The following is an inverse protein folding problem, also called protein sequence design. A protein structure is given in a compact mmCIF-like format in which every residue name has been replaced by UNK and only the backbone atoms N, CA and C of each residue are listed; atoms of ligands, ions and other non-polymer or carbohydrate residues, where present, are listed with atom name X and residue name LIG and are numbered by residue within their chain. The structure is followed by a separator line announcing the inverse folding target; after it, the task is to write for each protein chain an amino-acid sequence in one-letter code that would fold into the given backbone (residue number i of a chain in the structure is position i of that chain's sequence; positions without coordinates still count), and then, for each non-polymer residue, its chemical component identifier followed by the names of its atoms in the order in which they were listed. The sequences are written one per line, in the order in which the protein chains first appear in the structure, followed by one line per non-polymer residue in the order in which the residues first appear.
data_IF_927371271302
#
_entry.id   IF_927371271302
#
_cell.length_a   1.000
_cell.length_b   1.000
_cell.length_c   1.000
_cell.angle_alpha   90.00
_cell.angle_beta   90.00
_cell.angle_gamma   90.00
#
_symmetry.space_group_name_H-M   'P 1'
#
loop_
_entity.id
_entity.type
_entity.pdbx_description
1 polymer ?
#
# COMPACT_ATOMS: atom_id res chain seq x y z
N UNK A 1 -53.86 -43.90 -10.99
CA UNK A 1 -52.36 -43.65 -10.03
C UNK A 1 -51.73 -42.85 -10.63
N UNK A 2 -51.32 -41.53 -9.99
CA UNK A 2 -50.38 -40.20 -10.81
C UNK A 2 -49.58 -39.94 -9.89
N UNK A 3 -48.47 -40.45 -10.08
CA UNK A 3 -47.36 -39.81 -8.92
C UNK A 3 -46.81 -38.87 -9.81
N UNK A 4 -46.76 -38.14 -8.50
CA UNK A 4 -46.15 -36.60 -8.62
C UNK A 4 -44.37 -36.97 -8.21
N UNK A 5 -44.01 -36.67 -8.91
CA UNK A 5 -42.32 -36.84 -8.46
C UNK A 5 -41.85 -35.17 -7.89
N UNK A 6 -41.77 -35.12 -6.60
CA UNK A 6 -41.31 -33.16 -6.30
C UNK A 6 -40.24 -33.35 -6.20
N UNK A 7 -39.14 -32.68 -7.12
CA UNK A 7 -38.02 -32.39 -7.45
C UNK A 7 -36.74 -31.48 -6.21
N UNK A 8 -37.04 -32.20 -5.30
CA UNK A 8 -35.88 -31.12 -4.06
C UNK A 8 -34.80 -30.42 -4.94
N UNK A 9 -34.97 -28.81 -5.44
CA UNK A 9 -33.58 -28.35 -5.55
C UNK A 9 -33.02 -27.90 -4.34
N UNK A 10 -31.85 -28.51 -3.65
CA UNK A 10 -31.15 -27.87 -2.91
C UNK A 10 -30.33 -26.66 -3.76
N UNK A 11 -30.49 -25.27 -3.24
CA UNK A 11 -29.67 -24.42 -3.57
C UNK A 11 -28.54 -24.44 -2.78
N UNK A 12 -27.68 -24.46 -3.61
CA UNK A 12 -26.34 -25.00 -3.06
C UNK A 12 -25.60 -22.83 -2.98
N UNK A 13 -25.79 -22.44 -1.48
CA UNK A 13 -25.38 -21.19 -1.12
C UNK A 13 -24.01 -21.13 -1.08
N UNK A 14 -23.32 -20.57 -2.47
CA UNK A 14 -21.84 -19.98 -2.32
C UNK A 14 -21.53 -18.58 -1.66
N UNK A 15 -21.38 -19.00 -0.12
CA UNK A 15 -21.00 -17.92 0.29
C UNK A 15 -19.36 -17.34 -0.62
N UNK A 16 -19.77 -16.03 -0.68
CA UNK A 16 -18.48 -15.42 -1.09
C UNK A 16 -17.95 -15.09 0.28
N UNK A 17 -17.00 -15.50 0.32
CA UNK A 17 -16.17 -14.70 1.60
C UNK A 17 -15.63 -13.66 1.28
N UNK A 18 -16.23 -12.21 1.25
CA UNK A 18 -15.52 -11.35 1.21
C UNK A 18 -13.83 -11.51 1.68
N UNK A 19 -12.87 -11.39 0.76
CA UNK A 19 -11.62 -11.45 1.58
C UNK A 19 -11.03 -10.44 2.63
N UNK A 20 -11.49 -11.04 3.72
CA UNK A 20 -11.18 -9.39 4.31
C UNK A 20 -9.95 -8.79 4.54
N UNK A 21 -9.87 -7.96 4.60
CA UNK A 21 -8.98 -6.73 4.50
C UNK A 21 -8.42 -6.76 5.65
N UNK A 22 -6.56 -6.94 5.74
CA UNK A 22 -6.26 -6.94 6.71
C UNK A 22 -5.99 -5.46 7.82
N UNK A 23 -6.57 -5.39 8.95
CA UNK A 23 -6.81 -4.64 10.11
C UNK A 23 -5.13 -2.90 10.26
N UNK A 24 -4.35 -3.49 9.66
CA UNK A 24 -3.42 -2.57 9.26
C UNK A 24 -3.43 -1.76 7.78
N UNK A 25 -3.96 -2.04 7.02
CA UNK A 25 -4.32 -1.67 5.83
C UNK A 25 -6.03 -1.11 5.84
N UNK A 26 -6.97 -1.46 6.80
CA UNK A 26 -8.31 -0.75 7.06
C UNK A 26 -7.93 1.02 8.08
N UNK A 27 -7.44 1.54 7.97
CA UNK A 27 -6.93 3.23 7.75
C UNK A 27 -6.70 4.14 6.63
N UNK A 28 -6.93 5.61 7.50
CA UNK A 28 -7.16 6.72 6.26
C UNK A 28 -5.66 6.83 6.42
N UNK A 29 -5.14 7.00 5.35
CA UNK A 29 -3.57 7.74 4.93
C UNK A 29 -3.66 9.06 4.27
N UNK A 30 -3.25 9.67 4.28
CA UNK A 30 -3.18 11.29 3.79
C UNK A 30 -2.06 11.14 2.90
N UNK A 31 -2.56 11.42 1.62
CA UNK A 31 -1.50 11.80 0.42
C UNK A 31 -0.50 13.04 0.75
N UNK A 32 0.87 12.95 0.22
CA UNK A 32 1.76 13.90 0.32
C UNK A 32 1.64 15.33 0.12
N UNK A 33 1.89 16.40 0.22
CA UNK A 33 0.70 17.13 0.24
C UNK A 33 -0.37 17.62 -0.58
N UNK A 34 -1.25 17.61 0.20
CA UNK A 34 -2.37 17.00 -0.36
C UNK A 34 -3.50 17.03 0.88
N UNK A 35 -4.60 17.62 0.80
CA UNK A 35 -5.88 17.14 2.12
C UNK A 35 -6.55 16.13 1.83
N UNK A 36 -6.19 14.75 0.47
CA UNK A 36 -6.65 13.80 0.41
C UNK A 36 -6.18 12.58 0.62
N UNK A 37 -7.28 11.71 1.57
CA UNK A 37 -6.59 9.96 2.47
C UNK A 37 -7.27 9.31 1.03
N UNK A 38 -6.64 8.28 1.43
CA UNK A 38 -6.96 7.02 0.96
C UNK A 38 -6.75 5.76 2.23
N UNK A 39 -7.69 5.14 2.19
CA UNK A 39 -8.66 3.79 2.99
C UNK A 39 -7.77 2.80 1.83
N UNK A 40 -7.05 1.88 2.41
CA UNK A 40 -5.96 0.96 1.35
C UNK A 40 -7.40 -0.24 0.90
N UNK A 41 -7.82 -0.66 2.02
CA UNK A 41 -8.64 -1.90 2.32
C UNK A 41 -9.98 -1.40 0.83
N UNK A 42 -10.73 -0.45 0.88
CA UNK A 42 -11.63 0.70 0.34
C UNK A 42 -10.98 0.69 -0.90
N UNK A 43 -9.46 1.40 -1.55
CA UNK A 43 -9.21 1.21 -2.28
C UNK A 43 -8.90 0.29 -3.18
N UNK A 44 -8.13 -0.72 -2.59
CA UNK A 44 -7.37 -1.41 -3.39
C UNK A 44 -7.50 -2.90 -2.48
N UNK A 45 -8.41 -3.13 -2.10
CA UNK A 45 -8.92 -4.58 -1.77
C UNK A 45 -8.92 -5.72 -2.27
N UNK A 46 -8.17 -6.88 -2.44
CA UNK A 46 -7.65 -7.87 -3.56
C UNK A 46 -6.38 -7.68 -4.23
N UNK A 47 -5.78 -6.35 -4.32
CA UNK A 47 -4.87 -6.13 -5.47
C UNK A 47 -3.32 -6.48 -4.39
N UNK A 48 -2.29 -6.93 -4.92
CA UNK A 48 -1.01 -7.54 -4.38
C UNK A 48 -0.57 -6.01 -4.59
N UNK A 49 0.20 -5.21 -3.42
CA UNK A 49 0.69 -3.95 -3.31
C UNK A 49 2.63 -4.52 -3.17
N UNK A 50 3.35 -3.25 -3.35
CA UNK A 50 4.13 -2.99 -3.08
C UNK A 50 4.56 -1.91 -2.41
N UNK A 51 4.69 -1.92 -1.00
CA UNK A 51 4.89 -0.77 -0.37
C UNK A 51 6.48 -0.41 0.20
N UNK A 52 7.07 1.16 -0.08
CA UNK A 52 8.14 1.04 0.13
C UNK A 52 8.51 2.38 1.48
N UNK A 53 9.05 2.49 1.89
CA UNK A 53 9.45 3.96 3.10
C UNK A 53 10.02 4.55 2.05
N UNK A 54 10.26 5.90 1.69
CA UNK A 54 11.03 6.50 0.69
C UNK A 54 11.43 8.18 1.47
N UNK A 55 12.60 8.33 1.00
CA UNK A 55 12.84 9.60 1.65
C UNK A 55 13.67 10.71 0.44
N UNK A 56 14.05 12.06 0.29
CA UNK A 56 14.40 12.96 -0.76
C UNK A 56 15.43 13.08 -0.66
N UNK A 57 16.44 12.84 0.17
CA UNK A 57 17.68 12.66 0.21
C UNK A 57 18.71 11.98 0.38
N UNK A 58 18.26 10.75 0.18
CA UNK A 58 19.15 9.92 0.41
C UNK A 58 19.61 9.07 -1.51
N UNK A 59 20.71 8.54 -0.90
CA UNK A 59 21.64 7.79 -1.98
C UNK A 59 20.95 6.71 -2.63
N UNK A 60 19.68 6.38 -2.37
CA UNK A 60 18.81 5.74 -2.93
C UNK A 60 17.82 6.03 -3.52
N UNK A 61 17.28 7.48 -3.13
CA UNK A 61 16.06 8.47 -3.68
C UNK A 61 16.08 7.84 -5.47
N UNK A 62 17.62 7.54 -6.00
CA UNK A 62 17.16 7.48 -7.61
C UNK A 62 16.28 5.75 -8.39
N UNK A 63 16.14 5.25 -6.64
CA UNK A 63 15.18 4.13 -6.94
C UNK A 63 13.69 4.49 -7.29
N UNK A 64 13.28 5.98 -7.16
CA UNK A 64 11.80 6.41 -7.58
C UNK A 64 12.03 5.82 -9.51
N UNK A 65 13.00 6.07 -10.17
CA UNK A 65 12.74 5.85 -11.48
C UNK A 65 12.16 4.77 -11.73
N UNK A 66 12.79 3.37 -11.19
CA UNK A 66 12.67 2.01 -11.01
C UNK A 66 11.47 1.77 -10.61
N UNK A 67 10.46 2.44 -9.19
CA UNK A 67 9.24 2.22 -8.92
C UNK A 67 8.37 2.54 -9.94
N UNK A 68 8.23 3.69 -10.81
CA UNK A 68 7.74 4.45 -11.43
C UNK A 68 7.37 3.31 -12.93
N UNK A 69 8.83 3.16 -12.81
CA UNK A 69 8.70 2.09 -14.14
C UNK A 69 7.61 0.68 -13.99
N UNK A 70 8.16 0.42 -12.80
CA UNK A 70 7.23 -0.79 -12.47
C UNK A 70 5.76 -0.40 -12.07
N UNK A 71 5.50 0.54 -11.47
CA UNK A 71 4.17 0.99 -11.64
C UNK A 71 3.06 0.94 -12.82
N UNK A 72 4.05 1.73 -13.95
CA UNK A 72 3.09 1.97 -15.54
C UNK A 72 2.78 0.27 -16.04
N UNK A 73 4.48 -0.78 -15.73
CA UNK A 73 4.20 -1.57 -16.32
C UNK A 73 3.04 -3.01 -16.05
N UNK A 74 2.71 -2.11 -14.43
CA UNK A 74 1.96 -3.64 -13.60
C UNK A 74 0.80 -3.08 -13.26
N UNK A 75 0.27 -1.62 -13.26
CA UNK A 75 -1.17 -1.14 -12.38
C UNK A 75 -2.24 -1.97 -13.47
N UNK A 76 -2.46 -1.80 -14.44
CA UNK A 76 -3.25 -2.65 -15.19
C UNK A 76 -3.57 -3.77 -15.22
N UNK A 77 -2.63 -4.62 -14.46
CA UNK A 77 -2.53 -5.90 -14.49
C UNK A 77 -3.00 -6.08 -12.34
N UNK A 78 -2.95 -4.75 -11.80
CA UNK A 78 -3.29 -4.93 -10.68
C UNK A 78 -2.51 -4.67 -9.60
N UNK A 79 -1.23 -4.62 -9.59
CA UNK A 79 -0.42 -4.19 -8.53
C UNK A 79 -0.71 -2.79 -8.27
N UNK A 80 0.27 -2.43 -7.04
CA UNK A 80 -0.29 -1.18 -6.33
C UNK A 80 1.23 -0.99 -5.77
N UNK A 81 1.62 0.36 -6.35
CA UNK A 81 3.27 0.57 -5.82
C UNK A 81 2.28 2.02 -4.62
N UNK A 82 2.57 2.03 -3.67
CA UNK A 82 2.37 2.91 -2.18
C UNK A 82 4.03 3.38 -1.90
N UNK A 83 4.47 4.89 -2.03
CA UNK A 83 5.60 5.44 -1.64
C UNK A 83 4.99 5.90 0.17
N UNK A 84 5.42 5.49 0.71
CA UNK A 84 5.36 6.70 2.35
C UNK A 84 6.75 7.22 2.70
N UNK A 85 6.18 8.90 2.89
CA UNK A 85 7.36 9.85 3.00
C UNK A 85 8.01 9.06 4.25
N UNK A 86 8.92 9.85 4.71
CA UNK A 86 9.53 9.48 6.50
C UNK A 86 11.08 10.17 6.63
N UNK A 87 10.98 10.57 7.78
CA UNK A 87 12.11 11.05 8.45
C UNK A 87 12.58 10.63 9.55
N UNK A 88 12.48 9.07 9.65
CA UNK A 88 13.18 8.26 10.43
C UNK A 88 14.30 8.02 10.62
N UNK A 89 14.56 8.39 8.96
CA UNK A 89 16.48 8.06 8.90
C UNK A 89 16.68 9.65 8.46
N UNK A 90 16.61 10.66 8.96
CA UNK A 90 17.28 12.20 8.81
C UNK A 90 17.58 12.15 7.39
N UNK A 91 16.47 11.53 6.46
CA UNK A 91 16.93 12.14 5.21
C UNK A 91 15.46 13.05 3.87
N UNK A 92 14.54 12.76 4.53
CA UNK A 92 13.41 13.79 4.32
C UNK A 92 13.29 15.25 4.02
N UNK A 93 13.07 15.59 3.39
CA UNK A 93 12.40 17.11 3.50
C UNK A 93 11.62 17.75 4.73
N UNK A 94 12.21 19.09 5.25
CA UNK A 94 11.15 19.09 6.31
C UNK A 94 9.84 19.99 5.81
N UNK A 95 9.77 20.24 4.57
CA UNK A 95 8.41 20.69 3.93
C UNK A 95 7.98 20.11 3.24
N UNK A 96 6.81 19.14 3.05
CA UNK A 96 5.91 18.18 2.31
C UNK A 96 5.50 18.78 1.17
N UNK A 97 6.23 20.08 0.70
CA UNK A 97 5.73 20.31 -0.58
C UNK A 97 7.25 20.31 -1.32
N UNK A 98 8.60 20.62 -0.65
CA UNK A 98 9.48 20.18 -0.84
C UNK A 98 9.67 18.66 -1.33
N UNK A 99 8.85 17.76 -0.49
CA UNK A 99 9.03 16.16 -0.35
C UNK A 99 8.37 16.01 -1.90
N UNK A 100 7.58 16.57 -1.63
CA UNK A 100 6.62 16.01 -2.97
C UNK A 100 7.35 16.53 -4.91
N UNK A 101 8.18 18.02 -4.20
CA UNK A 101 8.59 18.21 -5.45
C UNK A 101 9.29 17.16 -5.99
N UNK A 102 10.30 16.58 -4.96
CA UNK A 102 11.43 15.50 -5.54
C UNK A 102 10.56 14.57 -6.24
N UNK A 103 9.58 13.81 -5.69
CA UNK A 103 8.60 12.39 -5.70
C UNK A 103 8.05 13.05 -7.36
N UNK A 104 7.05 14.05 -7.67
CA UNK A 104 6.38 14.15 -8.44
C UNK A 104 7.04 15.00 -9.91
N UNK A 105 7.78 15.87 -9.72
CA UNK A 105 8.51 16.86 -10.46
C UNK A 105 9.44 16.57 -11.19
N UNK A 106 11.10 15.67 -10.14
CA UNK A 106 12.26 15.24 -10.55
C UNK A 106 11.83 13.69 -11.03
N UNK A 107 11.27 12.63 -10.33
CA UNK A 107 11.26 11.62 -11.02
C UNK A 107 9.97 11.43 -11.57
N UNK A 108 8.83 11.90 -11.92
CA UNK A 108 7.69 11.93 -12.16
C UNK A 108 7.00 10.84 -11.88
N UNK A 109 7.25 10.26 -10.42
CA UNK A 109 6.12 9.44 -9.68
C UNK A 109 4.88 9.79 -9.92
N UNK A 110 3.66 8.71 -10.04
CA UNK A 110 2.46 8.65 -10.58
C UNK A 110 2.09 8.26 -9.38
N UNK A 111 2.00 6.95 -8.54
CA UNK A 111 1.82 6.28 -7.96
C UNK A 111 1.43 7.13 -6.70
N UNK A 112 0.52 6.75 -6.28
CA UNK A 112 0.23 7.35 -4.66
C UNK A 112 1.79 7.30 -3.32
N UNK A 113 1.90 8.60 -2.97
CA UNK A 113 3.07 8.76 -2.00
C UNK A 113 2.00 9.43 -0.63
N UNK A 114 2.71 8.46 0.05
CA UNK A 114 1.83 9.08 1.42
C UNK A 114 2.24 10.54 2.27
N UNK A 115 1.51 10.98 3.21
CA UNK A 115 2.31 11.99 4.11
C UNK A 115 3.41 11.83 5.21
N UNK A 116 4.18 12.30 5.09
CA UNK A 116 5.56 12.57 5.93
C UNK A 116 5.05 11.47 6.68
N UNK A 117 5.09 10.98 7.35
CA UNK A 117 5.17 9.80 8.92
C UNK A 117 6.24 9.10 9.35
N UNK A 118 6.17 8.58 10.58
CA UNK A 118 6.58 7.51 11.29
C UNK A 118 6.65 6.13 10.51
N UNK A 119 7.93 5.36 10.21
CA UNK A 119 7.82 4.01 9.43
C UNK A 119 8.04 2.94 10.48
N UNK A 120 8.57 3.07 11.90
CA UNK A 120 9.49 2.43 12.82
C UNK A 120 9.06 3.16 14.19
N UNK A 121 8.83 1.57 15.04
CA UNK A 121 9.34 1.43 15.95
C UNK A 121 7.99 2.07 16.92
N UNK A 122 7.59 2.84 18.13
CA UNK A 122 6.36 2.72 18.67
C UNK A 122 5.31 3.46 18.19
N UNK A 123 6.08 4.79 17.39
CA UNK A 123 5.17 5.57 16.76
C UNK A 123 5.35 5.52 15.20
N UNK A 124 5.36 4.58 14.67
CA UNK A 124 5.06 4.03 13.09
C UNK A 124 3.88 4.14 13.02
N UNK A 125 3.10 4.51 11.45
CA UNK A 125 2.01 4.72 11.32
C UNK A 125 1.15 3.45 11.57
N UNK A 126 0.27 3.60 11.02
CA UNK A 126 -1.06 1.79 11.34
C UNK A 126 -0.12 1.33 10.48
N UNK A 127 0.13 1.17 9.24
CA UNK A 127 0.07 0.65 7.89
C UNK A 127 1.75 -0.04 8.50
N UNK A 128 2.51 0.41 8.52
CA UNK A 128 4.14 0.17 8.88
C UNK A 128 4.33 -0.61 10.06
N UNK A 129 3.18 -0.50 11.17
CA UNK A 129 3.03 -1.44 12.28
C UNK A 129 2.65 -2.66 11.80
N UNK A 130 1.38 -2.93 11.02
CA UNK A 130 1.52 -4.27 10.93
C UNK A 130 2.68 -5.03 9.75
N UNK A 131 3.00 -3.96 8.95
CA UNK A 131 4.41 -4.69 8.35
C UNK A 131 5.58 -5.02 9.37
N UNK A 132 5.64 -4.19 10.53
CA UNK A 132 6.86 -4.41 10.99
C UNK A 132 6.54 -5.39 12.04
N UNK A 133 5.61 -5.21 12.50
CA UNK A 133 4.89 -7.02 13.26
C UNK A 133 5.09 -7.93 12.55
N UNK A 134 4.88 -8.38 10.71
CA UNK A 134 4.86 -9.26 10.54
C UNK A 134 6.73 -9.54 9.42
N UNK A 135 7.05 -8.90 9.53
CA UNK A 135 8.69 -8.96 8.89
C UNK A 135 9.64 -7.94 8.95
N UNK A 136 9.23 -7.36 10.36
CA UNK A 136 10.50 -6.09 10.98
C UNK A 136 9.97 -4.88 10.47
N UNK A 137 10.31 -3.74 11.18
CA UNK A 137 10.32 -2.42 10.91
C UNK A 137 11.25 -2.49 9.85
N UNK A 138 11.04 -1.41 9.00
CA UNK A 138 12.48 -0.98 7.50
C UNK A 138 14.16 -0.70 8.31
N UNK A 139 15.27 -1.20 7.99
CA UNK A 139 16.29 -0.62 8.37
C UNK A 139 17.04 0.33 8.12
N UNK A 140 16.51 0.86 6.80
CA UNK A 140 16.72 2.11 6.21
C UNK A 140 15.88 2.71 5.07
N UNK A 141 15.72 3.92 4.19
CA UNK A 141 15.14 4.20 3.25
C UNK A 141 15.16 3.38 2.21
N UNK A 142 14.26 3.29 1.43
CA UNK A 142 13.92 2.49 0.09
C UNK A 142 13.34 0.87 0.87
N UNK A 143 13.23 0.34 1.83
CA UNK A 143 12.76 -0.67 2.38
C UNK A 143 11.10 -1.57 1.18
N UNK A 144 11.52 -2.60 1.10
CA UNK A 144 10.28 -2.58 0.49
C UNK A 144 9.41 -3.69 0.81
N UNK A 145 8.00 -3.38 1.18
CA UNK A 145 7.38 -5.00 1.38
C UNK A 145 6.14 -5.17 0.40
N UNK A 146 6.20 -6.78 -0.11
CA UNK A 146 4.86 -7.37 -0.89
C UNK A 146 3.85 -7.33 0.11
N UNK A 147 2.80 -7.22 -0.15
CA UNK A 147 1.26 -7.53 0.43
C UNK A 147 0.80 -8.15 -0.36
N UNK A 148 0.49 -9.08 -0.13
CA UNK A 148 -0.74 -10.29 -1.38
C UNK A 148 -1.81 -9.35 -1.49
N UNK A 149 -2.63 -10.32 -2.39
CA UNK A 149 -3.67 -9.60 -2.59
C UNK A 149 -5.24 -9.68 -1.41
N UNK A 150 -4.71 -11.03 -0.65
CA UNK A 150 -5.37 -11.77 0.08
C UNK A 150 -4.80 -10.93 1.48
N UNK A 151 -4.05 -10.09 1.60
CA UNK A 151 -3.40 -9.14 2.68
C UNK A 151 -2.21 -9.65 3.62
N UNK A 152 -1.39 -10.98 2.83
CA UNK A 152 -0.45 -11.33 3.91
C UNK A 152 0.79 -10.53 3.07
N UNK A 153 1.72 -10.30 4.16
CA UNK A 153 2.97 -9.67 4.40
C UNK A 153 3.80 -10.84 3.73
N UNK A 154 4.28 -10.70 2.44
CA UNK A 154 5.35 -11.75 1.61
C UNK A 154 6.94 -11.68 2.45
#
# INVERSE_FOLDING_TARGET
MKYAVSVLITGLSMSSGALACPDFLNTEMRKLSSKETINFCESYAGKPMLIVNTASNCGYTPQFTGLEELHKEYKDQGLVVVGFSSDDFFQEENDEQDAATVCFEKYDVSFPVMATSSVRGRKANPVFKGLGDAQGYPSWNFNKYVVSGDGEVL
#
